data_IF_752286740944
#
_entry.id   IF_752286740944
#
_cell.length_a   1.000
_cell.length_b   1.000
_cell.length_c   1.000
_cell.angle_alpha   90.00
_cell.angle_beta   90.00
_cell.angle_gamma   90.00
#
_symmetry.space_group_name_H-M   'P 1'
#
loop_
_entity.id
_entity.type
_entity.pdbx_description
1 polymer ?
#
# COMPACT_ATOMS: atom_id res chain seq x y z
N UNK A 1 14.38 -5.51 -10.98
CA UNK A 1 14.32 -4.40 -9.87
C UNK A 1 13.68 -4.95 -8.41
N UNK A 2 12.70 -5.19 -8.34
CA UNK A 2 12.26 -5.72 -6.92
C UNK A 2 13.08 -6.87 -6.31
N UNK A 3 13.12 -7.82 -7.60
CA UNK A 3 13.73 -9.59 -6.67
C UNK A 3 15.18 -8.95 -6.25
N UNK A 4 16.08 -7.75 -6.58
CA UNK A 4 16.89 -7.37 -6.27
C UNK A 4 17.07 -6.76 -5.00
N UNK A 5 15.64 -5.67 -4.30
CA UNK A 5 15.52 -5.34 -3.54
C UNK A 5 15.37 -6.30 -2.25
N UNK A 6 14.80 -7.37 -3.13
CA UNK A 6 14.17 -8.47 -1.99
C UNK A 6 15.49 -9.62 -1.82
N UNK A 7 16.36 -9.44 -2.30
CA UNK A 7 17.57 -9.92 -2.42
C UNK A 7 18.52 -9.42 -1.41
N UNK A 8 18.40 -7.91 -1.34
CA UNK A 8 19.09 -7.25 0.04
C UNK A 8 18.74 -6.99 1.26
N UNK A 9 17.36 -7.19 1.11
CA UNK A 9 16.10 -7.79 2.33
C UNK A 9 16.65 -8.87 3.60
N UNK A 10 16.87 -10.05 2.21
CA UNK A 10 16.81 -11.39 2.75
C UNK A 10 18.00 -11.58 3.29
N UNK A 11 19.29 -10.76 2.85
CA UNK A 11 20.93 -10.65 3.18
C UNK A 11 20.72 -10.10 4.62
N UNK A 12 20.22 -8.52 4.46
CA UNK A 12 20.21 -8.17 5.78
C UNK A 12 19.79 -9.14 7.06
N UNK A 13 18.36 -9.46 6.78
CA UNK A 13 17.74 -10.23 7.79
C UNK A 13 18.40 -11.68 8.00
N UNK A 14 19.40 -12.00 7.23
CA UNK A 14 20.19 -13.58 7.44
C UNK A 14 21.25 -12.49 8.71
N UNK A 15 21.97 -11.62 8.08
CA UNK A 15 22.78 -11.09 8.64
C UNK A 15 22.31 -10.82 10.28
N UNK A 16 21.33 -10.03 10.42
CA UNK A 16 20.48 -9.84 12.12
C UNK A 16 20.25 -10.72 12.92
N UNK A 17 19.58 -11.87 12.47
CA UNK A 17 19.07 -13.01 13.20
C UNK A 17 20.46 -14.48 12.46
N UNK A 18 21.37 -13.75 12.22
CA UNK A 18 22.65 -15.22 12.04
C UNK A 18 22.33 -16.38 11.77
N UNK A 19 21.17 -16.53 10.58
CA UNK A 19 20.83 -17.49 10.16
C UNK A 19 21.55 -17.72 8.65
N UNK A 20 21.63 -18.84 8.48
CA UNK A 20 22.83 -20.02 7.75
C UNK A 20 21.85 -19.21 5.80
N UNK A 21 22.39 -19.38 4.96
CA UNK A 21 22.15 -18.97 3.77
C UNK A 21 21.69 -19.82 3.15
N UNK A 22 21.65 -21.20 3.57
CA UNK A 22 20.21 -21.65 2.85
C UNK A 22 19.14 -22.58 3.71
N UNK A 23 19.00 -21.59 4.58
CA UNK A 23 17.73 -21.96 5.48
C UNK A 23 16.89 -21.00 5.38
N UNK A 24 15.48 -21.27 5.63
CA UNK A 24 14.17 -20.65 4.45
C UNK A 24 14.27 -18.99 5.54
N UNK A 25 14.17 -18.21 4.63
CA UNK A 25 13.60 -16.56 4.48
C UNK A 25 12.81 -16.23 5.21
N UNK A 26 11.66 -16.76 5.08
CA UNK A 26 10.00 -16.25 5.57
C UNK A 26 9.73 -16.27 7.21
N UNK A 27 10.36 -17.71 7.83
CA UNK A 27 9.97 -17.47 9.32
C UNK A 27 11.48 -16.42 9.46
N UNK A 28 12.18 -16.04 9.36
CA UNK A 28 12.78 -14.80 9.85
C UNK A 28 12.44 -13.58 9.57
N UNK A 29 11.69 -13.56 8.42
CA UNK A 29 10.91 -11.78 8.30
C UNK A 29 10.12 -11.79 8.75
N UNK A 30 9.37 -12.75 9.59
CA UNK A 30 7.49 -13.28 10.38
C UNK A 30 8.69 -12.56 11.62
N UNK A 31 9.90 -13.67 12.11
CA UNK A 31 10.55 -12.45 13.69
C UNK A 31 10.62 -11.74 13.82
N UNK A 32 11.49 -11.01 12.26
CA UNK A 32 11.88 -9.77 12.53
C UNK A 32 10.51 -8.71 12.10
N UNK A 33 9.34 -9.25 12.16
CA UNK A 33 8.29 -8.52 11.91
C UNK A 33 8.45 -7.39 10.12
N UNK A 34 8.90 -7.90 9.36
CA UNK A 34 9.48 -7.39 8.30
C UNK A 34 8.16 -8.16 6.86
N UNK A 35 8.24 -6.45 6.71
CA UNK A 35 6.77 -6.80 5.26
C UNK A 35 7.82 -7.01 3.91
N UNK A 36 7.46 -8.13 3.29
CA UNK A 36 8.61 -8.16 1.89
C UNK A 36 8.48 -6.73 0.89
N UNK A 37 9.69 -6.56 0.16
CA UNK A 37 9.77 -5.12 -0.50
C UNK A 37 8.69 -4.73 -1.33
N UNK A 38 7.21 -5.64 -1.95
CA UNK A 38 6.62 -5.58 -2.62
C UNK A 38 5.12 -5.10 -1.75
N UNK A 39 5.03 -5.49 -0.72
CA UNK A 39 3.96 -4.96 0.66
C UNK A 39 4.28 -3.65 1.13
N UNK A 40 5.90 -3.69 1.68
CA UNK A 40 6.23 -2.33 1.79
C UNK A 40 6.09 -0.90 0.99
N UNK A 41 6.18 -1.38 -0.81
CA UNK A 41 5.76 -0.25 -1.55
C UNK A 41 4.62 0.15 -1.67
N UNK A 42 3.24 -1.32 -0.84
CA UNK A 42 2.24 -1.07 -1.22
C UNK A 42 1.65 -0.30 0.06
N UNK A 43 2.12 -0.52 1.29
CA UNK A 43 2.15 0.19 2.32
C UNK A 43 2.30 1.85 2.58
N UNK A 44 3.88 2.02 1.62
CA UNK A 44 4.32 3.48 1.64
C UNK A 44 3.22 4.23 0.38
N UNK A 45 2.50 3.63 -0.39
CA UNK A 45 1.58 4.26 -1.43
C UNK A 45 0.26 4.29 -0.65
N UNK A 46 -0.28 3.32 -0.04
CA UNK A 46 -1.86 3.73 0.07
C UNK A 46 -1.53 4.64 1.89
N UNK A 47 -0.27 4.98 2.66
CA UNK A 47 -0.46 5.29 3.64
C UNK A 47 -0.08 6.71 3.23
N UNK A 48 0.67 7.38 1.63
CA UNK A 48 0.68 8.64 1.01
C UNK A 48 -0.86 9.07 0.81
N UNK A 49 -1.58 7.83 -0.14
CA UNK A 49 -2.99 8.52 -0.11
C UNK A 49 -3.88 8.63 0.82
N UNK A 50 -3.46 8.35 2.08
CA UNK A 50 -4.20 8.79 3.38
C UNK A 50 -3.64 10.16 3.75
N UNK A 51 -2.33 10.08 3.64
CA UNK A 51 -1.73 11.47 3.65
C UNK A 51 -3.08 12.75 2.93
N UNK A 52 -2.62 11.97 1.72
CA UNK A 52 -2.95 13.21 1.01
C UNK A 52 -4.80 13.68 0.90
N UNK A 53 -5.67 12.44 1.15
CA UNK A 53 -6.74 12.65 1.34
C UNK A 53 -7.35 13.66 3.06
N UNK A 54 -6.35 13.26 3.52
CA UNK A 54 -6.34 14.17 5.12
C UNK A 54 -5.53 15.58 5.08
N UNK A 55 -4.96 16.26 4.20
CA UNK A 55 -4.66 17.15 3.98
C UNK A 55 -2.96 17.43 4.81
N UNK A 56 -2.90 16.15 4.68
CA UNK A 56 -1.35 15.99 5.30
C UNK A 56 -0.06 15.66 4.60
N UNK A 57 -0.53 15.74 3.16
CA UNK A 57 0.36 15.66 1.92
C UNK A 57 0.52 17.04 1.29
N UNK A 58 1.96 17.26 0.58
CA UNK A 58 2.34 18.10 -0.50
C UNK A 58 1.32 18.17 -1.22
N UNK A 59 0.62 19.67 -1.52
CA UNK A 59 -0.26 20.30 -2.57
C UNK A 59 -0.56 19.15 -4.16
N UNK A 60 0.70 19.38 -4.44
CA UNK A 60 0.78 18.16 -5.71
C UNK A 60 0.47 17.16 -5.92
N UNK A 61 0.84 16.36 -4.67
CA UNK A 61 0.35 14.77 -4.41
C UNK A 61 -1.40 14.82 -4.11
N UNK A 62 -1.61 15.73 -3.65
CA UNK A 62 -2.95 15.76 -3.05
C UNK A 62 -4.18 16.12 -4.59
N UNK A 63 -3.88 17.59 -5.23
CA UNK A 63 -4.35 17.29 -6.85
C UNK A 63 -4.35 16.08 -7.53
N UNK A 64 -3.22 15.16 -7.45
CA UNK A 64 -3.54 14.11 -8.28
C UNK A 64 -4.48 12.75 -7.95
N UNK A 65 -5.18 13.36 -7.11
CA UNK A 65 -6.62 12.04 -6.57
C UNK A 65 -7.48 13.01 -6.71
N UNK A 66 -8.68 12.28 -7.04
CA UNK A 66 -10.11 12.93 -7.04
C UNK A 66 -11.10 12.13 -6.64
N UNK A 67 -11.97 12.38 -5.58
CA UNK A 67 -12.86 11.20 -4.96
C UNK A 67 -14.07 11.09 -6.22
N UNK A 68 -14.48 9.97 -6.52
CA UNK A 68 -15.36 9.07 -7.08
C UNK A 68 -16.69 10.24 -7.02
N UNK A 69 -16.51 11.37 -8.25
CA UNK A 69 -18.08 12.11 -7.98
C UNK A 69 -19.30 11.25 -8.65
N UNK A 70 -20.04 10.50 -8.44
CA UNK A 70 -21.18 9.93 -8.94
C UNK A 70 -22.33 10.83 -9.06
N UNK A 71 -23.06 11.10 -10.41
CA UNK A 71 -24.04 12.04 -10.80
C UNK A 71 -25.13 11.04 -10.18
N UNK A 72 -25.41 9.90 -9.68
CA UNK A 72 -26.55 9.58 -8.87
C UNK A 72 -26.48 9.09 -7.42
N UNK A 73 -27.35 9.52 -6.50
CA UNK A 73 -26.92 9.32 -5.38
C UNK A 73 -27.31 8.05 -5.06
N UNK A 74 -26.37 7.38 -5.37
CA UNK A 74 -26.53 5.54 -5.28
C UNK A 74 -25.51 5.42 -3.72
N UNK A 75 -26.01 3.77 -2.78
CA UNK A 75 -25.36 3.69 -1.69
C UNK A 75 -23.65 3.79 -1.32
N UNK A 76 -23.30 3.74 -2.70
CA UNK A 76 -21.73 3.89 -2.90
C UNK A 76 -21.22 5.81 -2.78
N UNK A 77 -21.88 6.29 -2.55
CA UNK A 77 -20.96 7.53 -2.45
C UNK A 77 -20.69 8.13 -1.35
N UNK A 78 -20.99 7.42 0.02
CA UNK A 78 -20.57 7.19 1.44
C UNK A 78 -19.18 6.46 1.43
N UNK A 79 -18.60 5.60 0.17
CA UNK A 79 -17.46 4.78 0.40
C UNK A 79 -16.13 5.16 0.48
N UNK A 80 -15.79 6.60 0.41
CA UNK A 80 -15.06 7.14 -0.35
C UNK A 80 -13.74 6.83 -1.02
N UNK A 81 -14.82 6.48 -2.10
CA UNK A 81 -13.78 6.31 -3.55
C UNK A 81 -13.43 7.07 -4.29
N UNK A 82 -11.95 6.69 -4.55
CA UNK A 82 -11.04 7.15 -5.44
C UNK A 82 -11.53 7.33 -7.03
N UNK A 83 -11.96 8.36 -7.51
CA UNK A 83 -12.07 8.18 -9.55
C UNK A 83 -10.35 7.61 -9.99
N UNK A 84 -10.31 6.68 -10.72
CA UNK A 84 -9.07 6.13 -11.54
C UNK A 84 -9.20 6.94 -13.06
N UNK A 85 -8.30 7.52 -12.85
CA UNK A 85 -8.45 7.68 -15.04
C UNK A 85 -7.66 6.87 -15.89
N UNK A 86 -8.57 7.30 -16.77
CA UNK A 86 -8.23 6.49 -17.69
C UNK A 86 -7.38 6.56 -18.79
N UNK A 87 -5.96 5.33 -18.33
CA UNK A 87 -4.52 5.49 -19.16
C UNK A 87 -4.71 5.07 -20.22
N UNK A 88 -4.12 5.46 -21.30
CA UNK A 88 -3.73 5.50 -22.50
C UNK A 88 -2.87 3.82 -22.91
N UNK A 89 -1.44 3.96 -22.50
CA UNK A 89 -0.41 3.24 -22.12
C UNK A 89 -0.51 2.42 -20.88
N UNK A 90 -0.86 0.97 -21.27
CA UNK A 90 -0.88 0.14 -20.21
C UNK A 90 0.23 -0.51 -19.30
N UNK A 91 1.73 -0.20 -20.01
CA UNK A 91 2.65 -0.13 -19.40
C UNK A 91 3.41 1.01 -18.02
N UNK A 92 3.80 2.05 -19.28
CA UNK A 92 3.64 3.26 -18.00
C UNK A 92 2.33 4.22 -17.21
N UNK A 93 1.12 4.38 -17.56
CA UNK A 93 0.24 4.73 -17.37
C UNK A 93 -0.05 4.30 -16.33
N UNK A 94 -0.28 3.05 -16.61
CA UNK A 94 -1.06 2.16 -15.30
C UNK A 94 -0.05 2.26 -13.96
N UNK A 95 0.75 2.39 -14.39
CA UNK A 95 2.37 2.86 -12.90
C UNK A 95 2.25 4.03 -12.37
N UNK A 96 1.73 5.14 -13.18
CA UNK A 96 1.94 6.78 -12.72
C UNK A 96 1.04 6.35 -11.47
N UNK A 97 1.54 7.26 -10.52
CA UNK A 97 0.74 7.50 -8.85
C UNK A 97 -0.96 7.95 -9.03
N UNK A 98 -1.39 8.58 -9.86
CA UNK A 98 -2.76 8.69 -10.24
C UNK A 98 -3.67 7.63 -10.83
N UNK A 99 -2.95 6.99 -11.41
CA UNK A 99 -3.86 5.69 -11.35
C UNK A 99 -3.97 4.89 -10.70
N UNK A 100 -2.24 4.35 -10.17
CA UNK A 100 -2.15 2.90 -9.27
C UNK A 100 -2.67 3.28 -7.56
N UNK A 101 -2.54 4.24 -7.43
CA UNK A 101 -2.71 4.91 -6.33
C UNK A 101 -4.60 4.78 -5.84
N UNK A 102 -5.01 5.23 -6.83
CA UNK A 102 -6.50 5.12 -6.51
C UNK A 102 -7.45 3.51 -6.78
N UNK A 103 -6.68 2.76 -8.03
CA UNK A 103 -6.86 1.33 -7.85
C UNK A 103 -6.46 1.15 -6.06
N UNK A 104 -5.33 0.31 -5.72
CA UNK A 104 -5.33 -0.33 -4.78
C UNK A 104 -5.66 0.59 -3.12
N UNK A 105 -6.17 1.93 -3.25
CA UNK A 105 -7.11 2.44 -2.33
C UNK A 105 -8.56 1.73 -2.60
N UNK A 106 -8.91 1.59 -3.55
CA UNK A 106 -10.29 1.30 -3.92
C UNK A 106 -11.07 -0.54 -3.37
N UNK A 107 -9.28 -0.77 -3.59
CA UNK A 107 -9.45 -2.63 -3.13
C UNK A 107 -9.30 -3.07 -1.57
N UNK A 108 -9.16 -1.33 -1.23
CA UNK A 108 -9.32 -1.60 0.94
C UNK A 108 -10.94 -1.31 0.61
N UNK A 109 -11.13 -2.33 2.20
CA UNK A 109 -12.51 -2.19 2.57
C UNK A 109 -12.57 -1.21 3.15
N UNK A 110 -13.98 -0.82 3.33
CA UNK A 110 -14.39 0.39 4.00
C UNK A 110 -14.03 0.71 5.21
N UNK A 111 -13.74 -0.01 6.00
CA UNK A 111 -13.10 0.16 7.75
C UNK A 111 -12.05 0.58 7.55
N UNK A 112 -11.28 0.02 6.42
CA UNK A 112 -10.03 1.28 6.39
C UNK A 112 -9.91 2.79 5.80
N UNK A 113 -10.80 3.06 5.02
CA UNK A 113 -11.13 4.13 4.14
C UNK A 113 -11.73 4.89 4.89
N UNK A 114 -12.36 4.46 6.46
CA UNK A 114 -13.23 5.40 7.33
C UNK A 114 -12.30 5.63 8.47
N UNK A 115 -11.01 5.36 8.32
CA UNK A 115 -10.55 5.41 10.17
C UNK A 115 -9.79 7.41 10.23
N UNK A 116 -9.89 7.71 10.93
CA UNK A 116 -9.94 9.00 11.15
C UNK A 116 -8.29 9.43 11.65
N UNK A 117 -7.82 8.23 12.51
CA UNK A 117 -6.36 8.73 13.12
C UNK A 117 -5.27 7.98 12.12
N UNK A 118 -4.05 8.68 11.78
CA UNK A 118 -3.19 7.97 10.85
C UNK A 118 -2.46 6.97 11.19
N UNK A 119 -2.34 6.66 13.03
CA UNK A 119 -1.70 5.85 13.87
C UNK A 119 -2.36 4.55 13.50
N UNK A 120 -3.84 4.82 13.61
CA UNK A 120 -4.78 3.66 13.88
C UNK A 120 -4.37 2.98 12.08
N UNK A 121 -4.66 3.87 11.31
CA UNK A 121 -4.57 3.36 9.61
C UNK A 121 -3.12 2.58 9.39
N UNK A 122 -2.07 2.96 10.05
CA UNK A 122 -0.67 2.72 9.69
C UNK A 122 -0.73 0.90 10.50
N UNK A 123 -1.43 1.05 11.55
CA UNK A 123 -1.18 0.02 12.46
C UNK A 123 -2.01 -1.40 11.80
N UNK A 124 -3.65 -1.13 11.52
CA UNK A 124 -4.20 -1.90 10.73
C UNK A 124 -3.57 -2.15 9.11
N UNK A 125 -3.26 -1.07 8.54
CA UNK A 125 -2.57 -1.87 7.14
C UNK A 125 -1.54 -2.43 7.19
N UNK A 126 -0.45 -2.39 8.05
CA UNK A 126 0.75 -3.44 8.37
C UNK A 126 0.30 -4.29 8.40
N UNK A 127 -0.79 -4.60 9.60
CA UNK A 127 -1.48 -5.90 10.40
C UNK A 127 -2.15 -6.65 8.69
N UNK A 128 -2.43 -5.71 8.62
CA UNK A 128 -3.90 -6.63 7.11
C UNK A 128 -2.57 -6.97 6.18
N UNK A 129 -1.35 -6.13 5.70
CA UNK A 129 -0.53 -6.45 4.55
C UNK A 129 0.50 -7.48 4.89
N UNK A 130 0.87 -8.06 6.26
CA UNK A 130 1.23 -8.87 6.90
C UNK A 130 0.77 -10.14 6.70
N UNK A 131 -0.49 -9.72 7.28
CA UNK A 131 -0.90 -11.35 7.17
C UNK A 131 -1.07 -11.75 5.38
N UNK A 132 -0.90 -11.10 4.77
CA UNK A 132 -1.55 -11.49 2.82
C UNK A 132 -0.14 -11.58 2.68
N UNK A 133 0.75 -11.18 2.76
CA UNK A 133 2.57 -11.50 2.68
C UNK A 133 2.28 -12.91 2.99
N UNK A 134 2.24 -13.60 4.39
CA UNK A 134 2.97 -14.63 4.91
C UNK A 134 1.57 -15.98 4.87
N UNK A 135 0.28 -14.99 4.73
CA UNK A 135 -0.62 -16.44 5.28
C UNK A 135 -0.91 -16.70 6.46
N UNK A 136 -1.13 -16.06 7.43
CA UNK A 136 -0.79 -15.97 8.64
C UNK A 136 -2.21 -15.06 9.38
#
# INVERSE_FOLDING_TARGET
MISSLQSVQNTAARIVTVTKKFDHITPVLIQLHWLPVHFRILFEVLLLVYKALNGMAPLYIMELLSYCTCSRSLCSTDQKLLAVPKSRLKTYGDRAFSVAAPKLWNELTLDFRCLDKIGLFKKHLKTNLFKKAFNV
#
